data_IF_287386468322
#
_entry.id   IF_287386468322
#
_cell.length_a   1.000
_cell.length_b   1.000
_cell.length_c   1.000
_cell.angle_alpha   90.00
_cell.angle_beta   90.00
_cell.angle_gamma   90.00
#
_symmetry.space_group_name_H-M   'P 1'
#
loop_
_entity.id
_entity.type
_entity.pdbx_description
1 polymer ?
#
# COMPACT_ATOMS: atom_id res chain seq x y z
N UNK A 1 10.53 -8.66 22.86
CA UNK A 1 9.46 -7.69 22.72
C UNK A 1 8.11 -8.02 23.25
N UNK A 2 7.63 -6.99 23.96
CA UNK A 2 6.07 -8.10 24.05
C UNK A 2 5.09 -6.86 23.94
N UNK A 3 5.32 -5.77 23.25
CA UNK A 3 4.51 -4.91 22.42
C UNK A 3 3.68 -4.95 21.17
N UNK A 4 2.75 -4.31 20.81
CA UNK A 4 2.61 -4.44 19.15
C UNK A 4 3.76 -4.16 18.08
N UNK A 5 4.02 -4.82 17.00
CA UNK A 5 5.05 -4.68 16.36
C UNK A 5 4.77 -4.58 14.96
N UNK A 6 5.28 -3.47 14.04
CA UNK A 6 4.97 -3.04 12.79
C UNK A 6 6.09 -3.37 12.15
N UNK A 7 6.11 -3.92 10.57
CA UNK A 7 7.43 -3.98 10.03
C UNK A 7 6.76 -3.98 9.10
N UNK A 8 8.09 -2.90 8.14
CA UNK A 8 8.06 -2.09 6.95
C UNK A 8 9.31 -2.92 6.12
N UNK A 9 8.96 -2.52 5.10
CA UNK A 9 10.46 -2.67 3.88
C UNK A 9 9.67 -4.31 2.57
N UNK A 10 9.48 -3.12 1.62
CA UNK A 10 9.45 -4.46 0.47
C UNK A 10 8.49 -5.80 1.00
N UNK A 11 7.29 -5.36 1.56
CA UNK A 11 6.06 -5.54 1.73
C UNK A 11 5.22 -5.58 0.60
N UNK A 12 4.54 -7.49 0.14
CA UNK A 12 3.43 -7.12 -1.16
C UNK A 12 2.46 -7.84 -0.31
N UNK A 13 0.93 -7.91 -0.85
CA UNK A 13 -0.08 -8.41 -0.21
C UNK A 13 0.08 -9.79 0.63
N UNK A 14 0.62 -10.89 -0.50
CA UNK A 14 0.93 -12.17 0.11
C UNK A 14 1.73 -11.73 0.77
N UNK A 15 2.94 -11.53 1.01
CA UNK A 15 3.73 -11.86 2.08
C UNK A 15 3.50 -10.90 3.45
N UNK A 16 2.49 -9.44 2.95
CA UNK A 16 2.42 -9.10 4.48
C UNK A 16 1.03 -10.20 4.91
N UNK A 17 0.15 -10.53 4.46
CA UNK A 17 -0.61 -11.69 5.22
C UNK A 17 0.08 -12.71 5.73
N UNK A 18 1.07 -13.12 5.21
CA UNK A 18 1.37 -14.57 5.92
C UNK A 18 2.96 -14.27 7.37
N UNK A 19 3.16 -12.87 6.75
CA UNK A 19 4.08 -12.68 8.44
C UNK A 19 3.21 -12.20 9.43
N UNK A 20 1.57 -11.81 9.04
CA UNK A 20 0.75 -11.60 10.31
C UNK A 20 0.30 -13.23 10.58
N UNK A 21 0.08 -13.88 9.67
CA UNK A 21 -0.79 -15.25 10.01
C UNK A 21 0.53 -15.90 10.52
N UNK A 22 1.29 -15.88 10.53
CA UNK A 22 2.46 -16.59 11.22
C UNK A 22 2.74 -15.54 12.49
N UNK A 23 2.14 -14.99 13.06
CA UNK A 23 2.57 -14.26 14.35
C UNK A 23 4.16 -13.40 14.19
N UNK A 24 4.58 -13.38 13.31
CA UNK A 24 5.59 -12.74 13.45
C UNK A 24 5.78 -10.75 13.66
N UNK A 25 4.11 -10.07 12.99
CA UNK A 25 4.43 -9.09 13.14
C UNK A 25 2.88 -8.80 13.39
N UNK A 26 2.28 -7.66 14.16
CA UNK A 26 0.84 -7.46 14.12
C UNK A 26 0.34 -6.79 13.13
N UNK A 27 1.27 -6.00 12.48
CA UNK A 27 0.74 -4.70 11.08
C UNK A 27 2.21 -5.22 10.08
N UNK A 28 1.63 -4.16 9.16
CA UNK A 28 2.55 -4.46 8.01
C UNK A 28 2.36 -2.50 7.39
N UNK A 29 3.41 -2.17 7.80
CA UNK A 29 3.36 -0.27 7.04
C UNK A 29 3.56 -0.72 5.32
N UNK A 30 3.11 0.21 4.76
CA UNK A 30 3.50 0.21 3.51
C UNK A 30 3.46 1.70 2.55
N UNK A 31 5.29 1.86 2.40
CA UNK A 31 5.19 3.17 1.98
C UNK A 31 5.27 3.53 0.77
N UNK A 32 6.13 3.43 -0.49
CA UNK A 32 5.93 3.49 -1.98
C UNK A 32 4.78 3.18 -2.25
N UNK A 33 4.35 1.81 -2.35
CA UNK A 33 3.03 1.63 -2.66
C UNK A 33 1.78 2.49 -2.24
N UNK A 34 1.85 3.07 -1.06
CA UNK A 34 0.95 4.34 -0.70
C UNK A 34 0.61 5.07 -1.03
N UNK A 35 2.21 6.11 -1.64
CA UNK A 35 2.29 7.16 -2.50
C UNK A 35 1.63 6.92 -3.32
N UNK A 36 1.65 6.13 -4.09
CA UNK A 36 0.87 5.75 -5.55
C UNK A 36 -0.38 5.46 -5.43
N UNK A 37 -1.15 4.96 -4.35
CA UNK A 37 -2.31 4.13 -4.04
C UNK A 37 -3.07 4.85 -3.14
N UNK A 38 -3.82 6.26 -3.82
CA UNK A 38 -4.40 6.43 -1.82
C UNK A 38 -5.57 5.89 -1.45
N UNK A 39 -5.89 4.71 -2.24
CA UNK A 39 -6.79 3.83 -1.55
C UNK A 39 -6.48 2.46 -1.61
N UNK A 40 -5.00 2.35 -1.30
CA UNK A 40 -4.09 0.74 -1.01
C UNK A 40 -4.51 -0.37 -0.37
N UNK A 41 -5.29 0.20 0.95
CA UNK A 41 -5.76 -0.60 1.86
C UNK A 41 -6.89 -1.90 0.83
N UNK A 42 -8.00 -0.84 0.57
CA UNK A 42 -9.05 -1.64 -0.53
C UNK A 42 -8.45 -2.20 -2.40
N UNK A 43 -7.54 -1.84 -2.38
CA UNK A 43 -6.70 -2.63 -3.43
C UNK A 43 -6.39 -3.99 -2.85
N UNK A 44 -5.89 -3.63 -1.86
CA UNK A 44 -5.08 -4.81 -1.21
C UNK A 44 -6.12 -6.03 -0.85
N UNK A 45 -7.70 -5.41 -0.22
CA UNK A 45 -8.24 -6.03 0.26
C UNK A 45 -9.14 -7.15 -0.89
N UNK A 46 -9.07 -6.28 -2.00
CA UNK A 46 -9.71 -6.33 -3.42
C UNK A 46 -9.01 -7.70 -4.03
N UNK A 47 -7.41 -7.35 -4.25
CA UNK A 47 -6.57 -7.90 -5.26
C UNK A 47 -6.40 -7.23 -5.97
N UNK A 48 -6.83 -6.04 -6.23
CA UNK A 48 -6.88 -4.96 -7.32
C UNK A 48 -5.44 -4.92 -7.70
N UNK A 49 -5.13 -4.31 -9.02
CA UNK A 49 -3.77 -4.13 -9.39
C UNK A 49 -3.74 -2.67 -8.81
N UNK A 50 -2.02 -2.17 -8.61
CA UNK A 50 -1.64 -1.08 -7.94
C UNK A 50 -1.36 -0.41 -9.10
N UNK A 51 -1.28 0.79 -8.63
CA UNK A 51 -1.13 2.05 -9.43
C UNK A 51 0.82 1.82 -9.62
N UNK A 52 1.72 1.88 -10.49
CA UNK A 52 3.26 1.72 -10.10
C UNK A 52 3.50 3.31 -9.86
N UNK A 53 4.42 3.45 -8.63
CA UNK A 53 4.69 4.45 -8.45
C UNK A 53 5.51 4.97 -9.29
N UNK A 54 6.02 6.78 -9.36
CA UNK A 54 6.94 7.02 -10.36
C UNK A 54 7.86 7.91 -8.88
N UNK A 55 9.43 7.28 -8.96
CA UNK A 55 10.18 7.45 -8.19
C UNK A 55 10.96 9.03 -8.40
N UNK A 56 10.81 9.79 -9.47
CA UNK A 56 11.22 10.98 -9.84
C UNK A 56 10.56 11.67 -8.86
N UNK A 57 9.26 11.98 -8.99
CA UNK A 57 8.30 13.16 -8.26
C UNK A 57 7.97 12.60 -6.65
N UNK A 58 9.48 11.82 -6.16
CA UNK A 58 8.64 11.41 -4.57
C UNK A 58 9.18 12.71 -3.28
N UNK A 59 10.36 13.63 -4.53
CA UNK A 59 10.66 14.75 -3.52
C UNK A 59 10.47 16.07 -4.01
N UNK A 60 10.44 17.05 -4.09
CA UNK A 60 10.04 18.23 -4.06
C UNK A 60 8.56 18.46 -4.97
N UNK A 61 8.95 19.54 -6.24
CA UNK A 61 7.83 19.30 -7.05
C UNK A 61 6.51 19.91 -6.59
N UNK A 62 5.34 19.22 -7.15
CA UNK A 62 3.38 20.13 -7.08
C UNK A 62 2.81 19.06 -6.66
N UNK A 63 1.93 19.46 -7.17
CA UNK A 63 0.69 18.42 -7.34
C UNK A 63 0.83 17.04 -8.11
N UNK A 64 1.61 17.17 -8.76
CA UNK A 64 2.60 15.48 -9.82
C UNK A 64 3.04 14.65 -9.03
N UNK A 65 2.42 13.50 -8.99
CA UNK A 65 3.12 12.50 -8.47
C UNK A 65 2.78 12.77 -6.33
N UNK A 66 2.24 13.25 -6.50
CA UNK A 66 1.67 13.26 -5.01
C UNK A 66 0.08 13.77 -4.85
N UNK A 67 -0.73 14.19 -5.17
CA UNK A 67 -2.10 14.56 -5.47
C UNK A 67 -3.08 13.82 -6.20
N UNK A 68 -2.22 13.57 -7.32
CA UNK A 68 -3.15 13.22 -8.96
C UNK A 68 -2.93 11.43 -8.84
N UNK A 69 -2.25 10.70 -8.20
CA UNK A 69 -2.67 9.20 -8.61
C UNK A 69 -4.34 8.62 -8.03
N UNK A 70 -4.52 8.27 -9.29
CA UNK A 70 -6.29 8.03 -9.31
C UNK A 70 -6.44 6.78 -8.40
N UNK A 71 -7.48 7.09 -7.79
CA UNK A 71 -8.13 5.60 -6.96
C UNK A 71 -8.90 4.98 -7.89
N UNK A 72 -9.55 3.70 -7.52
CA UNK A 72 -10.20 2.25 -7.81
C UNK A 72 -11.56 3.48 -8.50
N UNK A 73 -11.60 2.95 -9.71
CA UNK A 73 -13.41 3.82 -10.33
C UNK A 73 -14.15 2.82 -9.52
N UNK A 74 -15.82 3.28 -9.28
CA UNK A 74 -16.41 3.19 -8.04
C UNK A 74 -17.06 1.36 -8.77
N UNK A 75 -16.73 1.93 -10.43
CA UNK A 75 -17.37 0.32 -11.34
C UNK A 75 -15.94 -0.58 -11.14
N UNK A 76 -15.06 -0.76 -10.42
CA UNK A 76 -14.04 -1.47 -10.26
C UNK A 76 -14.03 -2.32 -8.84
N UNK A 77 -14.92 -1.77 -8.02
CA UNK A 77 -15.13 -2.63 -6.88
C UNK A 77 -16.38 -3.61 -7.39
N UNK A 78 -16.06 -4.90 -6.92
CA UNK A 78 -17.40 -5.97 -7.30
C UNK A 78 -17.31 -6.49 -6.17
N UNK A 79 -18.04 -6.28 -5.17
CA UNK A 79 -18.17 -7.15 -3.88
C UNK A 79 -19.08 -8.38 -4.13
#
# INVERSE_FOLDING_TARGET
FKGPLIAAGGFGRESAAAAIEKGQVDAVAFGRDFISNPDLPLRLMLGAKLNPYDRSTFYGGGAAGYTDYPALERSEVTV
#
